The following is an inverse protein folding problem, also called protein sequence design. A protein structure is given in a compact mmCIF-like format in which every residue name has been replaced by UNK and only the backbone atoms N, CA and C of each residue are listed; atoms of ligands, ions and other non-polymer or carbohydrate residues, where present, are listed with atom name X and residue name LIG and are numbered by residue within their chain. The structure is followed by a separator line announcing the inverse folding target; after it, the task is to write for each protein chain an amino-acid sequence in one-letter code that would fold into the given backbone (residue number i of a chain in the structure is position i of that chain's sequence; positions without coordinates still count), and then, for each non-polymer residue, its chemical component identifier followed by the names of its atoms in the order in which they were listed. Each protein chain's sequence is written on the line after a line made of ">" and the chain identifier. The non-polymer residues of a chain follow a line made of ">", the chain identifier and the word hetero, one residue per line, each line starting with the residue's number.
data_IF_875584079851
#
_entry.id   IF_875584079851
#
_cell.length_a   1.000
_cell.length_b   1.000
_cell.length_c   1.000
_cell.angle_alpha   90.00
_cell.angle_beta   90.00
_cell.angle_gamma   90.00
#
_symmetry.space_group_name_H-M   'P 1'
#
loop_
_entity.id
_entity.type
_entity.pdbx_description
1 polymer ?
#
# COMPACT_ATOMS: atom_id res chain seq x y z
N UNK A 1 -7.18 25.26 -14.31
CA UNK A 1 -5.96 24.60 -13.75
C UNK A 1 -5.42 25.47 -12.19
N UNK A 2 -5.47 26.48 -11.69
CA UNK A 2 -5.34 26.84 -10.57
C UNK A 2 -6.24 26.16 -9.63
N UNK A 3 -7.24 26.37 -9.73
CA UNK A 3 -8.36 25.84 -8.54
C UNK A 3 -8.62 24.07 -8.72
N UNK A 4 -7.90 23.80 -9.70
CA UNK A 4 -7.97 21.98 -10.43
C UNK A 4 -7.02 21.39 -9.25
N UNK A 5 -5.57 22.12 -9.06
CA UNK A 5 -4.71 21.80 -8.53
C UNK A 5 -4.55 21.62 -6.79
N UNK A 6 -5.44 23.09 -6.54
CA UNK A 6 -5.67 23.29 -4.76
C UNK A 6 -7.01 22.16 -4.87
N UNK A 7 -8.12 21.86 -5.44
CA UNK A 7 -8.47 20.53 -4.91
C UNK A 7 -8.02 19.72 -5.33
N UNK A 8 -7.21 19.01 -6.14
CA UNK A 8 -5.81 17.81 -5.73
C UNK A 8 -5.33 17.87 -4.59
N UNK A 9 -4.43 19.03 -3.98
CA UNK A 9 -3.63 18.98 -2.85
C UNK A 9 -4.49 18.70 -2.00
N UNK A 10 -5.64 18.87 -1.99
CA UNK A 10 -6.77 19.28 -1.12
C UNK A 10 -6.94 17.17 -0.67
N UNK A 11 -6.70 16.06 -1.51
CA UNK A 11 -6.77 15.09 -1.86
C UNK A 11 -6.03 14.34 -1.24
N UNK A 12 -4.66 14.43 -1.59
CA UNK A 12 -2.90 13.93 -0.63
C UNK A 12 -3.47 13.43 0.82
N UNK A 13 -3.24 11.75 0.90
CA UNK A 13 -3.39 11.40 1.81
C UNK A 13 -4.85 11.22 2.78
N UNK A 14 -6.03 11.53 2.08
CA UNK A 14 -7.28 11.77 2.11
C UNK A 14 -7.70 10.89 1.64
N UNK A 15 -7.85 9.55 1.84
CA UNK A 15 -8.20 8.23 1.42
C UNK A 15 -10.22 8.43 1.91
N UNK A 16 -11.46 8.03 1.23
CA UNK A 16 -12.84 8.38 1.37
C UNK A 16 -13.19 7.68 2.59
N UNK A 17 -12.86 6.63 2.80
CA UNK A 17 -12.83 5.51 3.72
C UNK A 17 -14.65 4.92 4.21
N UNK A 18 -15.11 4.85 3.07
CA UNK A 18 -17.05 4.88 3.47
C UNK A 18 -16.82 3.39 4.39
N UNK A 19 -15.99 2.61 4.47
CA UNK A 19 -16.73 0.87 4.89
C UNK A 19 -15.78 1.34 6.51
N UNK A 20 -14.69 2.28 6.54
CA UNK A 20 -14.54 2.35 7.61
C UNK A 20 -14.79 0.94 8.97
N UNK A 21 -16.57 1.69 9.42
CA UNK A 21 -16.88 1.54 10.93
C UNK A 21 -17.09 0.26 10.69
N UNK A 22 -17.74 -0.80 9.27
CA UNK A 22 -17.32 -2.49 8.67
C UNK A 22 -16.08 -2.86 9.05
N UNK A 23 -14.98 -2.45 8.52
CA UNK A 23 -14.12 -3.03 8.74
C UNK A 23 -13.33 -2.57 10.06
N UNK A 24 -13.77 -2.18 11.11
CA UNK A 24 -13.16 -1.65 12.53
C UNK A 24 -14.15 -2.58 13.17
N UNK A 25 -15.38 -2.94 13.12
CA UNK A 25 -16.26 -4.13 13.54
C UNK A 25 -15.65 -5.63 13.16
N UNK A 26 -14.99 -5.82 12.06
CA UNK A 26 -14.57 -7.13 11.74
C UNK A 26 -13.57 -7.32 12.47
N UNK A 27 -12.62 -5.99 12.98
CA UNK A 27 -11.35 -6.32 13.72
C UNK A 27 -11.61 -6.54 15.27
N UNK A 28 -12.52 -6.29 15.63
CA UNK A 28 -13.10 -6.36 16.60
C UNK A 28 -13.95 -7.72 17.20
N UNK A 29 -14.48 -8.46 15.77
CA UNK A 29 -14.63 -9.87 15.78
C UNK A 29 -13.20 -11.05 15.66
N UNK A 30 -12.38 -10.42 15.48
CA UNK A 30 -11.00 -11.20 14.42
C UNK A 30 -10.44 -11.38 15.76
N UNK A 31 -10.13 -9.67 16.87
CA UNK A 31 -9.74 -9.81 17.92
C UNK A 31 -10.13 -10.68 19.10
N UNK A 32 -11.29 -11.24 19.02
CA UNK A 32 -11.81 -11.97 20.36
C UNK A 32 -12.07 -13.44 19.70
N UNK A 33 -12.08 -13.68 18.31
CA UNK A 33 -11.66 -14.89 17.97
C UNK A 33 -10.16 -15.39 18.05
N UNK A 34 -9.66 -14.73 17.98
CA UNK A 34 -8.13 -14.66 18.29
C UNK A 34 -8.09 -14.99 20.12
N UNK A 35 -8.57 -14.19 20.57
CA UNK A 35 -8.46 -14.41 22.41
C UNK A 35 -8.98 -15.80 22.40
N UNK A 36 -9.93 -16.09 22.13
CA UNK A 36 -11.06 -17.91 22.11
C UNK A 36 -10.01 -18.68 21.52
N UNK A 37 -9.13 -18.64 20.45
CA UNK A 37 -8.40 -19.21 20.04
C UNK A 37 -7.43 -19.91 20.71
N UNK A 38 -6.58 -18.71 21.33
CA UNK A 38 -5.18 -18.52 22.26
C UNK A 38 -5.80 -19.40 23.69
N UNK A 39 -6.93 -19.22 24.16
CA UNK A 39 -7.71 -19.76 25.40
C UNK A 39 -8.05 -21.49 25.35
N UNK A 40 -8.65 -21.95 24.19
CA UNK A 40 -8.58 -23.14 23.87
C UNK A 40 -7.37 -24.18 23.70
N UNK A 41 -6.25 -23.36 22.79
CA UNK A 41 -4.47 -23.28 22.90
C UNK A 41 -4.56 -23.89 24.32
N UNK A 42 -4.42 -23.00 24.94
CA UNK A 42 -3.97 -23.34 26.04
C UNK A 42 -4.43 -24.22 26.68
N UNK A 43 -5.66 -24.30 26.83
CA UNK A 43 -6.66 -25.45 27.74
C UNK A 43 -6.13 -27.06 27.35
N UNK A 44 -5.79 -26.85 25.78
CA UNK A 44 -5.62 -28.25 25.30
C UNK A 44 -3.96 -28.81 25.64
N UNK A 45 -2.83 -27.75 25.42
CA UNK A 45 -1.79 -27.74 25.83
C UNK A 45 -1.23 -27.76 27.32
N UNK A 46 -2.43 -27.22 28.16
CA UNK A 46 -2.21 -28.18 29.58
C UNK A 46 -2.37 -29.35 29.55
N UNK A 47 -3.92 -29.68 28.91
CA UNK A 47 -4.79 -31.20 29.49
C UNK A 47 -3.30 -32.46 28.65
N UNK A 48 -2.85 -31.68 27.63
CA UNK A 48 -1.80 -32.78 26.95
C UNK A 48 -0.18 -32.84 27.70
N UNK A 49 -0.16 -31.42 28.57
CA UNK A 49 0.97 -31.62 29.59
C UNK A 49 0.54 -32.48 31.02
N UNK A 50 -0.32 -32.70 31.60
CA UNK A 50 -0.93 -33.28 32.28
C UNK A 50 -0.83 -35.01 32.05
N UNK A 51 -1.70 -35.13 30.84
CA UNK A 51 -1.35 -36.09 30.34
C UNK A 51 0.16 -36.82 30.13
N UNK A 52 1.06 -36.27 29.54
CA UNK A 52 2.87 -36.42 29.74
C UNK A 52 2.65 -36.81 31.11
N UNK A 53 3.02 -36.17 31.71
CA UNK A 53 2.89 -36.51 33.10
C UNK A 53 2.52 -37.23 33.64
N UNK A 54 1.51 -37.66 33.85
CA UNK A 54 0.77 -38.92 34.17
C UNK A 54 1.39 -40.25 33.36
N UNK A 55 1.34 -40.15 32.09
CA UNK A 55 2.40 -41.08 31.49
C UNK A 55 3.49 -41.61 31.37
N UNK A 56 4.77 -40.47 32.06
CA UNK A 56 5.79 -40.38 33.22
C UNK A 56 5.73 -41.16 34.40
N UNK A 57 4.75 -40.95 34.90
CA UNK A 57 5.22 -41.69 35.86
C UNK A 57 4.47 -43.00 36.10
N UNK A 58 3.80 -43.38 35.13
CA UNK A 58 3.33 -44.50 34.59
C UNK A 58 4.78 -45.56 34.34
N UNK A 59 5.77 -44.77 33.46
CA UNK A 59 7.00 -45.59 32.97
C UNK A 59 8.21 -45.32 34.28
N UNK A 60 7.80 -44.45 35.12
CA UNK A 60 8.79 -44.50 36.15
C UNK A 60 8.26 -45.57 37.24
N UNK A 61 6.90 -45.97 37.50
CA UNK A 61 6.23 -46.84 38.15
C UNK A 61 6.59 -48.17 37.67
N UNK A 62 6.73 -48.64 36.42
CA UNK A 62 7.19 -49.99 35.99
C UNK A 62 8.78 -50.28 35.95
N UNK A 63 9.48 -49.13 36.17
CA UNK A 63 11.37 -49.51 36.82
C UNK A 63 11.93 -50.46 35.44
N UNK A 64 11.49 -50.82 34.67
CA UNK A 64 11.96 -50.77 32.90
C UNK A 64 13.12 -50.28 31.92
N UNK A 65 12.63 -48.69 32.20
CA UNK A 65 13.32 -48.09 31.39
C UNK A 65 13.03 -47.72 29.63
N UNK A 66 12.01 -48.12 29.87
CA UNK A 66 11.06 -48.25 28.60
C UNK A 66 10.29 -47.10 28.00
N UNK A 67 10.73 -46.13 27.09
CA UNK A 67 9.87 -45.15 26.57
C UNK A 67 8.44 -45.67 25.77
N UNK A 68 7.16 -45.84 26.16
CA UNK A 68 6.31 -46.42 25.11
C UNK A 68 5.70 -45.42 24.20
N UNK A 69 5.33 -45.73 23.63
CA UNK A 69 4.85 -45.49 22.08
C UNK A 69 3.46 -44.19 22.42
N UNK A 70 2.91 -44.43 23.47
CA UNK A 70 2.01 -43.46 24.20
C UNK A 70 2.70 -42.42 24.33
N UNK A 71 3.85 -42.03 25.07
CA UNK A 71 4.40 -40.91 25.41
C UNK A 71 5.15 -40.44 24.09
N UNK A 72 5.34 -41.33 23.12
CA UNK A 72 6.06 -40.53 21.98
C UNK A 72 4.66 -39.49 21.05
N UNK A 73 3.93 -40.34 21.13
CA UNK A 73 2.38 -39.69 20.25
C UNK A 73 1.83 -38.61 20.92
N UNK A 74 2.36 -38.85 22.30
CA UNK A 74 1.89 -37.44 23.67
C UNK A 74 2.52 -36.21 23.17
N UNK A 75 4.30 -36.21 22.66
CA UNK A 75 5.02 -35.48 22.83
C UNK A 75 4.92 -34.84 20.90
N UNK A 76 4.20 -35.77 20.03
CA UNK A 76 3.91 -34.99 18.67
C UNK A 76 2.35 -34.39 18.81
N UNK A 77 1.75 -34.78 19.63
CA UNK A 77 0.36 -34.35 19.79
C UNK A 77 0.55 -32.59 20.71
N UNK A 78 1.44 -32.46 21.74
CA UNK A 78 2.40 -31.41 22.23
C UNK A 78 2.83 -30.41 21.32
N UNK A 79 4.00 -31.35 20.42
CA UNK A 79 4.37 -30.09 19.41
C UNK A 79 3.60 -29.67 17.97
N UNK A 80 2.56 -30.30 17.98
CA UNK A 80 1.38 -29.79 16.87
C UNK A 80 0.60 -28.65 17.77
N UNK A 81 -0.09 -29.17 18.98
CA UNK A 81 -1.17 -28.10 19.67
C UNK A 81 -0.07 -26.99 20.40
N UNK A 82 0.82 -26.90 20.56
CA UNK A 82 1.95 -25.82 20.52
C UNK A 82 2.33 -24.84 19.81
N UNK A 83 1.99 -25.20 18.28
CA UNK A 83 2.03 -24.10 16.68
C UNK A 83 0.88 -23.76 16.97
N UNK A 84 0.48 -22.39 17.04
CA UNK A 84 -0.59 -21.61 16.90
C UNK A 84 -0.25 -21.05 15.55
N UNK A 85 -0.89 -20.93 14.29
CA UNK A 85 -1.57 -21.00 13.52
C UNK A 85 -1.62 -19.46 13.92
N UNK A 86 -0.97 -18.26 13.59
CA UNK A 86 -1.18 -16.76 13.63
C UNK A 86 -2.03 -16.46 12.25
N UNK A 87 -2.05 -16.93 10.87
CA UNK A 87 -2.29 -16.07 9.85
C UNK A 87 -3.51 -16.93 9.35
N UNK A 88 -4.10 -18.24 10.15
CA UNK A 88 -5.42 -18.79 9.69
C UNK A 88 -6.42 -17.95 9.94
N UNK A 89 -6.77 -17.37 11.53
CA UNK A 89 -7.55 -16.71 11.99
C UNK A 89 -8.13 -15.01 11.03
N UNK A 90 -6.40 -14.59 10.23
CA UNK A 90 -6.35 -13.92 9.83
C UNK A 90 -6.57 -13.08 8.43
N UNK A 91 -6.65 -14.93 7.65
CA UNK A 91 -6.92 -15.04 6.61
C UNK A 91 -8.25 -15.58 5.97
N UNK A 92 -9.13 -15.29 7.55
CA UNK A 92 -10.85 -15.65 7.38
C UNK A 92 -11.22 -14.33 7.55
N UNK A 93 -10.52 -13.31 8.68
CA UNK A 93 -10.95 -11.56 8.63
C UNK A 93 -10.58 -10.85 7.33
N UNK A 94 -9.51 -11.44 6.68
CA UNK A 94 -9.37 -10.85 5.30
C UNK A 94 -10.54 -10.94 4.12
N UNK A 95 -10.85 -12.16 3.80
CA UNK A 95 -12.12 -12.65 3.51
C UNK A 95 -13.18 -11.76 3.19
N UNK A 96 -13.48 -11.62 4.42
CA UNK A 96 -14.71 -10.57 5.23
C UNK A 96 -14.65 -9.74 4.71
N UNK A 97 -13.49 -8.75 4.70
CA UNK A 97 -12.96 -7.14 4.41
C UNK A 97 -12.69 -7.07 3.41
N UNK A 98 -12.04 -7.65 2.32
CA UNK A 98 -11.64 -7.60 1.40
C UNK A 98 -11.76 -8.42 0.10
N UNK A 99 -12.30 -7.82 -0.95
CA UNK A 99 -12.58 -8.79 -2.25
C UNK A 99 -11.73 -10.04 -2.55
N UNK A 100 -11.89 -11.02 -3.02
CA UNK A 100 -11.17 -12.21 -2.76
C UNK A 100 -10.06 -11.91 -3.94
N UNK A 101 -9.93 -11.29 -5.17
CA UNK A 101 -8.81 -10.74 -5.80
C UNK A 101 -7.94 -10.51 -5.18
N UNK A 102 -7.68 -9.39 -3.72
CA UNK A 102 -7.09 -8.81 -2.92
C UNK A 102 -5.97 -9.49 -2.59
N UNK A 103 -6.28 -10.70 -1.85
CA UNK A 103 -5.77 -11.68 -1.70
C UNK A 103 -4.27 -12.30 -1.75
N UNK A 104 -4.23 -12.87 -3.37
CA UNK A 104 -3.05 -12.93 -3.64
C UNK A 104 -2.07 -11.87 -3.82
N UNK A 105 -2.60 -10.51 -4.13
CA UNK A 105 -1.57 -9.43 -4.76
C UNK A 105 -0.88 -8.87 -3.51
N UNK A 106 -1.27 -8.87 -1.97
CA UNK A 106 -0.27 -8.11 -1.55
C UNK A 106 0.06 -8.77 -0.58
N UNK A 107 1.68 -9.09 -0.62
CA UNK A 107 2.26 -10.22 0.13
C UNK A 107 2.92 -9.14 1.22
N UNK A 108 2.23 -9.28 2.63
CA UNK A 108 2.77 -8.89 4.20
C UNK A 108 3.68 -9.79 4.38
N UNK A 109 3.79 -11.19 4.06
CA UNK A 109 4.58 -11.82 4.74
C UNK A 109 5.46 -11.57 5.83
N UNK A 110 6.00 -11.23 5.60
CA UNK A 110 7.28 -10.49 6.20
C UNK A 110 7.40 -9.15 7.53
N UNK A 111 5.47 -8.78 7.55
CA UNK A 111 5.46 -7.91 8.84
C UNK A 111 4.40 -8.62 9.86
N UNK A 112 4.59 -7.97 10.93
CA UNK A 112 4.14 -8.43 12.52
C UNK A 112 2.42 -8.68 11.65
N UNK A 113 1.10 -9.76 12.32
CA UNK A 113 0.24 -9.89 11.73
C UNK A 113 -0.70 -8.87 11.78
N UNK A 114 -0.51 -7.89 13.01
CA UNK A 114 -1.09 -6.64 13.61
C UNK A 114 -1.36 -5.64 12.73
N UNK A 115 -0.03 -5.22 12.33
CA UNK A 115 0.32 -4.62 10.72
C UNK A 115 -0.57 -4.70 9.47
N UNK A 116 -0.55 -6.61 9.52
CA UNK A 116 -1.17 -6.79 8.02
C UNK A 116 -2.65 -6.77 8.00
N UNK A 117 -3.40 -6.63 9.78
CA UNK A 117 -4.70 -6.19 9.92
C UNK A 117 -4.59 -4.78 9.72
N UNK A 118 -3.85 -3.96 10.15
CA UNK A 118 -4.15 -2.45 10.48
C UNK A 118 -4.34 -1.67 8.29
N UNK A 119 -3.65 -2.65 7.58
CA UNK A 119 -3.12 -2.30 6.39
C UNK A 119 -4.19 -3.19 5.59
N UNK A 120 -5.06 -3.69 6.16
CA UNK A 120 -6.49 -4.83 5.53
C UNK A 120 -7.36 -3.99 5.75
N UNK A 121 -7.89 -3.19 7.03
CA UNK A 121 -8.57 -1.98 7.14
C UNK A 121 -8.78 -0.68 6.48
N UNK A 122 -7.37 -0.42 6.50
CA UNK A 122 -7.04 0.56 5.78
C UNK A 122 -7.57 0.63 4.44
N UNK A 123 -7.46 -0.35 3.90
CA UNK A 123 -7.25 -0.57 2.30
C UNK A 123 -9.32 -1.00 2.18
N UNK A 124 -9.89 -1.85 2.50
CA UNK A 124 -10.60 -2.60 2.48
C UNK A 124 -12.04 -1.60 2.76
N UNK A 125 -11.63 -0.01 3.82
CA UNK A 125 -12.31 0.59 4.01
C UNK A 125 -12.79 1.80 2.76
N UNK A 126 -11.92 1.33 1.96
CA UNK A 126 -11.78 2.57 0.64
C UNK A 126 -11.38 1.67 -0.79
N UNK A 127 -12.43 0.63 -1.11
CA UNK A 127 -12.45 -0.10 -1.92
C UNK A 127 -12.54 0.85 -3.54
N UNK A 128 -13.30 1.54 -3.76
CA UNK A 128 -13.11 2.62 -4.33
C UNK A 128 -11.92 3.33 -5.41
N UNK A 129 -11.12 3.78 -4.22
CA UNK A 129 -10.09 4.41 -3.96
C UNK A 129 -8.65 3.67 -4.45
N UNK A 130 -8.76 2.15 -3.70
CA UNK A 130 -7.51 1.24 -4.17
C UNK A 130 -7.82 0.85 -5.50
N UNK A 131 -8.84 0.52 -5.88
CA UNK A 131 -9.37 0.34 -7.07
C UNK A 131 -8.78 2.07 -8.70
N UNK A 132 -9.26 2.67 -8.06
CA UNK A 132 -8.74 4.05 -9.09
C UNK A 132 -7.18 4.34 -8.92
N UNK A 133 -6.41 3.87 -7.63
CA UNK A 133 -5.32 4.14 -7.39
C UNK A 133 -4.00 3.23 -8.65
N UNK A 134 -4.60 1.84 -8.41
CA UNK A 134 -4.44 1.14 -9.36
C UNK A 134 -4.92 1.25 -10.90
N UNK A 135 -5.79 1.34 -10.80
CA UNK A 135 -6.09 1.75 -12.69
C UNK A 135 -4.78 2.64 -12.86
N UNK A 136 -4.80 3.83 -12.02
CA UNK A 136 -4.14 5.10 -12.37
C UNK A 136 -2.71 4.58 -12.60
N UNK A 137 -1.85 3.46 -11.52
CA UNK A 137 -0.64 3.23 -11.31
C UNK A 137 -0.76 2.00 -13.33
N UNK A 138 -1.60 2.07 -13.65
CA UNK A 138 -1.64 1.10 -14.98
C UNK A 138 -1.82 2.31 -16.31
N UNK A 139 -2.66 3.26 -15.66
CA UNK A 139 -2.58 4.39 -16.78
C UNK A 139 -0.89 5.41 -16.66
N UNK A 140 -0.65 4.98 -15.71
CA UNK A 140 0.65 5.93 -15.51
C UNK A 140 1.89 5.08 -16.81
N UNK A 141 2.05 3.64 -16.56
CA UNK A 141 2.81 2.73 -17.29
C UNK A 141 2.31 3.02 -18.66
N UNK A 142 0.80 3.08 -19.25
CA UNK A 142 0.60 3.15 -20.68
C UNK A 142 0.86 4.09 -20.71
N UNK A 143 1.36 5.79 -20.28
CA UNK A 143 1.56 6.86 -20.87
C UNK A 143 2.94 7.65 -20.90
N UNK A 144 3.82 6.53 -19.86
CA UNK A 144 5.17 6.79 -20.30
C UNK A 144 5.74 5.60 -20.80
N UNK A 145 4.93 4.55 -21.28
CA UNK A 145 5.63 3.99 -22.54
C UNK A 145 6.11 4.18 -23.64
N UNK A 146 5.64 5.20 -24.65
CA UNK A 146 5.84 6.16 -25.51
C UNK A 146 6.95 6.61 -25.20
N UNK A 147 7.70 7.04 -24.57
CA UNK A 147 8.37 7.92 -24.02
C UNK A 147 9.86 7.07 -23.34
N UNK A 148 9.94 5.85 -23.65
CA UNK A 148 11.16 5.17 -23.36
C UNK A 148 10.85 4.55 -21.89
N UNK A 149 9.85 5.11 -21.16
CA UNK A 149 10.08 4.54 -19.56
C UNK A 149 9.06 3.14 -19.26
N UNK A 150 9.98 2.04 -19.11
CA UNK A 150 9.07 0.72 -18.94
C UNK A 150 9.04 0.85 -17.17
N UNK A 151 7.96 0.27 -17.24
CA UNK A 151 7.46 0.44 -15.30
C UNK A 151 6.54 -1.02 -15.50
N UNK A 152 6.94 -1.92 -14.69
CA UNK A 152 6.13 -3.28 -14.49
C UNK A 152 4.95 -3.37 -13.90
N UNK A 153 4.22 -4.24 -14.36
CA UNK A 153 2.65 -4.49 -14.55
C UNK A 153 2.15 -4.72 -13.12
N UNK A 154 2.77 -5.14 -12.16
CA UNK A 154 2.90 -5.31 -10.38
C UNK A 154 2.75 -3.79 -9.57
N UNK A 155 1.71 -4.07 -8.99
CA UNK A 155 1.32 -3.33 -7.43
C UNK A 155 1.28 -3.61 -6.58
N UNK A 156 2.39 -2.83 -5.68
CA UNK A 156 2.36 -3.23 -4.53
C UNK A 156 1.70 -2.32 -2.98
N UNK A 157 1.10 -2.57 -1.90
CA UNK A 157 0.93 -2.03 -1.17
C UNK A 157 2.17 -1.68 0.07
N UNK A 158 2.24 -0.62 0.65
CA UNK A 158 3.17 -0.47 1.85
C UNK A 158 2.48 0.67 2.88
N UNK A 159 2.77 0.37 3.79
CA UNK A 159 2.85 1.72 4.80
C UNK A 159 3.84 2.60 4.40
N UNK A 160 3.49 3.99 4.76
CA UNK A 160 4.06 4.89 3.82
C UNK A 160 5.24 5.06 5.14
N UNK A 161 6.54 5.05 4.32
CA UNK A 161 7.61 5.55 5.04
C UNK A 161 8.50 6.94 4.42
N UNK A 162 8.36 6.94 3.06
CA UNK A 162 9.09 8.10 2.19
C UNK A 162 8.39 8.22 1.05
N UNK A 163 8.47 9.37 0.77
CA UNK A 163 8.03 10.09 -0.43
C UNK A 163 8.65 9.15 -1.91
N UNK A 164 8.14 9.19 -3.02
CA UNK A 164 9.30 9.21 -4.21
C UNK A 164 9.97 10.28 -4.65
N UNK A 165 11.59 10.28 -4.47
CA UNK A 165 12.21 10.89 -5.29
C UNK A 165 12.35 11.45 -6.58
N UNK A 166 12.18 10.37 -7.13
CA UNK A 166 12.62 10.04 -9.07
C UNK A 166 11.47 10.89 -9.83
N UNK A 167 10.39 11.62 -9.22
CA UNK A 167 9.36 12.39 -10.11
C UNK A 167 10.03 13.14 -11.47
N UNK A 168 11.29 13.44 -10.59
CA UNK A 168 11.88 14.61 -12.02
C UNK A 168 12.41 13.48 -13.35
N UNK A 169 12.90 12.69 -12.84
CA UNK A 169 13.23 11.44 -13.86
C UNK A 169 12.56 10.56 -14.39
N UNK A 170 10.99 10.85 -13.86
CA UNK A 170 10.08 9.79 -14.75
C UNK A 170 9.25 10.70 -15.72
N UNK A 171 9.44 12.02 -15.59
CA UNK A 171 8.91 13.04 -17.03
C UNK A 171 9.80 13.46 -17.31
N UNK A 172 11.34 13.33 -17.40
CA UNK A 172 12.56 13.74 -18.11
C UNK A 172 12.30 13.69 -19.36
N UNK A 173 12.35 12.86 -20.22
CA UNK A 173 12.09 12.76 -21.97
C UNK A 173 10.47 13.11 -22.08
N UNK A 174 9.67 13.09 -21.23
CA UNK A 174 8.35 13.84 -21.98
C UNK A 174 8.27 15.26 -22.09
N UNK A 175 8.83 15.77 -20.76
CA UNK A 175 9.11 17.15 -20.64
C UNK A 175 10.23 18.04 -21.66
N UNK A 176 10.92 17.26 -21.99
CA UNK A 176 12.04 17.52 -23.13
C UNK A 176 11.43 17.64 -24.30
N UNK A 177 10.53 16.70 -24.58
CA UNK A 177 10.19 16.86 -25.95
C UNK A 177 9.03 18.15 -25.70
N UNK A 178 7.89 18.06 -24.65
CA UNK A 178 7.25 19.48 -24.62
C UNK A 178 8.20 20.74 -24.85
N UNK A 179 9.06 20.76 -24.38
CA UNK A 179 9.94 21.88 -24.05
C UNK A 179 10.40 22.24 -25.51
N UNK A 180 11.40 21.40 -26.02
CA UNK A 180 11.47 21.75 -27.71
C UNK A 180 10.22 22.03 -28.59
N UNK A 181 9.22 21.91 -28.49
CA UNK A 181 7.77 21.90 -29.15
C UNK A 181 7.21 23.05 -28.83
N UNK A 182 7.64 23.38 -27.31
CA UNK A 182 6.95 25.06 -26.83
C UNK A 182 8.27 26.13 -27.44
N UNK A 183 9.39 25.96 -27.67
CA UNK A 183 10.35 26.72 -27.96
C UNK A 183 10.39 27.55 -29.34
N UNK A 184 9.47 26.60 -30.49
CA UNK A 184 8.93 27.01 -31.56
C UNK A 184 8.33 28.14 -31.42
N UNK A 185 7.31 27.86 -30.56
CA UNK A 185 5.84 29.18 -30.29
C UNK A 185 6.21 30.17 -29.52
N UNK A 186 5.49 31.51 -30.66
CA UNK A 186 5.89 32.60 -30.05
C UNK A 186 5.18 32.69 -28.46
N UNK A 187 6.08 33.52 -27.82
CA UNK A 187 5.65 33.59 -26.21
C UNK A 187 5.88 32.27 -25.11
N UNK A 188 6.99 31.60 -26.05
CA UNK A 188 7.44 30.19 -25.19
C UNK A 188 7.80 30.62 -23.74
N UNK A 189 8.68 32.07 -23.28
CA UNK A 189 9.37 32.41 -22.38
C UNK A 189 8.22 32.83 -21.28
N UNK A 190 6.98 33.46 -21.86
CA UNK A 190 5.58 33.64 -20.91
C UNK A 190 4.86 32.16 -20.65
N UNK A 191 4.74 31.34 -21.60
CA UNK A 191 4.38 29.98 -21.06
C UNK A 191 5.10 29.65 -19.67
N UNK A 192 6.69 29.69 -20.18
CA UNK A 192 7.65 29.47 -19.03
C UNK A 192 7.35 29.68 -17.60
N UNK A 193 7.36 30.84 -18.05
CA UNK A 193 7.42 31.56 -16.27
C UNK A 193 6.23 31.57 -15.25
N UNK A 194 4.91 31.51 -16.45
CA UNK A 194 3.60 30.90 -16.09
C UNK A 194 3.77 29.65 -15.33
N UNK A 195 3.99 28.75 -16.01
CA UNK A 195 4.21 27.09 -15.67
C UNK A 195 5.17 26.86 -14.32
N UNK A 196 6.61 27.77 -14.56
CA UNK A 196 7.45 28.15 -13.01
C UNK A 196 6.34 28.53 -11.95
N UNK A 197 5.59 29.40 -12.09
CA UNK A 197 4.70 30.28 -10.99
C UNK A 197 3.59 29.26 -10.59
N UNK A 198 2.81 28.01 -11.66
CA UNK A 198 2.25 27.33 -10.79
C UNK A 198 3.35 26.32 -10.13
N UNK A 199 4.44 25.82 -10.58
CA UNK A 199 5.00 24.90 -9.94
C UNK A 199 5.01 25.17 -8.11
N UNK A 200 5.54 26.62 -8.17
CA UNK A 200 6.09 27.30 -6.81
C UNK A 200 4.96 27.25 -6.00
N UNK A 201 3.55 28.25 -6.26
CA UNK A 201 2.42 27.88 -5.91
C UNK A 201 1.58 26.56 -4.92
N UNK A 202 1.80 25.45 -6.27
CA UNK A 202 1.27 24.24 -6.14
C UNK A 202 2.51 23.33 -4.76
N UNK A 203 3.88 23.53 -5.04
CA UNK A 203 4.89 23.28 -3.98
C UNK A 203 4.33 24.25 -2.05
N UNK A 204 3.77 25.49 -2.56
CA UNK A 204 4.01 26.17 -1.33
C UNK A 204 2.61 25.83 -0.76
N UNK A 205 1.72 25.89 -1.41
CA UNK A 205 0.38 24.64 -0.76
C UNK A 205 0.60 23.79 -0.09
N UNK A 206 1.48 22.86 -0.64
CA UNK A 206 1.51 21.17 -0.27
C UNK A 206 3.08 21.69 1.57
N UNK A 207 3.60 22.61 0.74
CA UNK A 207 4.31 22.59 1.93
C UNK A 207 3.64 23.13 3.73
N UNK A 208 2.30 23.99 3.05
CA UNK A 208 1.73 24.81 4.36
C UNK A 208 0.64 23.53 5.30
N UNK A 209 0.47 22.84 4.42
CA UNK A 209 0.02 21.65 4.73
C UNK A 209 0.80 20.66 4.98
N UNK A 210 1.54 20.51 4.54
CA UNK A 210 2.80 19.05 5.30
C UNK A 210 3.99 19.63 4.89
N UNK A 211 4.25 20.68 6.11
CA UNK A 211 5.31 21.05 6.76
C UNK A 211 7.07 20.03 5.98
N UNK A 212 6.98 18.93 6.57
CA UNK A 212 8.27 17.97 6.82
C UNK A 212 8.40 16.99 5.54
N UNK A 213 7.57 17.14 4.21
CA UNK A 213 7.55 16.72 3.03
C UNK A 213 8.08 17.23 1.86
N UNK A 214 8.75 17.91 2.03
CA UNK A 214 9.75 18.46 0.43
C UNK A 214 9.22 17.80 -0.21
N UNK A 215 9.80 16.43 -0.48
CA UNK A 215 9.83 15.52 -1.87
C UNK A 215 8.49 15.87 -2.40
N UNK A 216 7.34 15.10 -1.20
CA UNK A 216 6.21 15.73 -1.92
C UNK A 216 5.95 16.68 -2.61
N UNK A 217 6.27 18.01 -1.95
CA UNK A 217 6.05 18.93 -2.79
C UNK A 217 7.09 19.35 -3.88
N UNK A 218 8.12 18.63 -3.72
CA UNK A 218 9.05 19.51 -5.43
C UNK A 218 8.31 18.15 -6.39
N UNK A 219 7.66 16.97 -5.69
CA UNK A 219 6.97 16.12 -6.94
C UNK A 219 5.89 16.53 -7.60
N UNK A 220 5.04 17.47 -6.77
CA UNK A 220 3.85 18.11 -7.21
C UNK A 220 3.66 19.22 -7.69
N UNK A 221 4.74 20.16 -7.39
CA UNK A 221 5.60 21.49 -8.09
C UNK A 221 5.71 21.17 -9.51
N UNK A 222 6.63 19.85 -10.07
CA UNK A 222 7.16 19.66 -11.00
C UNK A 222 6.04 18.92 -11.80
N UNK A 223 4.98 17.49 -11.50
CA UNK A 223 3.83 17.75 -12.01
C UNK A 223 2.83 18.74 -12.69
N UNK A 224 2.91 19.68 -11.63
CA UNK A 224 2.36 21.41 -12.04
C UNK A 224 3.22 21.96 -13.28
N UNK A 225 4.25 21.86 -12.99
CA UNK A 225 4.99 22.59 -13.89
C UNK A 225 4.95 21.41 -15.77
N UNK A 226 4.81 20.77 -15.46
CA UNK A 226 4.83 19.16 -16.43
C UNK A 226 3.21 19.53 -17.43
N UNK A 227 2.87 19.40 -16.47
CA UNK A 227 1.26 19.70 -16.83
C UNK A 227 0.76 21.21 -17.69
N UNK A 228 1.30 21.94 -17.29
CA UNK A 228 0.85 23.64 -17.80
C UNK A 228 1.99 23.58 -18.90
N UNK A 229 3.01 23.35 -19.35
CA UNK A 229 3.95 23.35 -20.55
C UNK A 229 3.20 22.10 -21.49
N UNK A 230 2.55 20.81 -20.56
CA UNK A 230 1.68 19.97 -21.31
C UNK A 230 0.86 20.62 -22.65
N UNK A 231 0.16 21.52 -21.50
CA UNK A 231 -0.97 21.98 -22.31
C UNK A 231 -0.83 22.89 -23.29
N UNK A 232 0.64 23.78 -23.06
CA UNK A 232 0.94 24.86 -23.92
C UNK A 232 1.41 24.46 -25.25
N UNK A 233 1.64 23.27 -24.91
CA UNK A 233 2.76 22.90 -26.11
C UNK A 233 1.76 21.91 -27.17
N UNK A 234 2.58 21.44 -28.52
CA UNK A 234 1.39 21.11 -29.71
C UNK A 234 0.96 19.93 -29.02
N UNK A 235 1.32 18.74 -27.75
CA UNK A 235 0.72 17.64 -27.02
C UNK A 235 -0.25 17.72 -26.57
N UNK A 236 -1.01 18.80 -26.53
CA UNK A 236 -2.37 19.14 -26.15
C UNK A 236 -3.12 17.86 -26.48
N UNK A 237 -3.19 17.48 -27.35
CA UNK A 237 -4.26 16.35 -28.25
C UNK A 237 -3.89 14.81 -27.66
N UNK A 238 -2.22 14.83 -27.32
CA UNK A 238 -1.71 13.80 -26.64
C UNK A 238 -2.44 13.13 -25.04
N UNK A 239 -2.44 12.23 -24.83
CA UNK A 239 -2.40 11.57 -23.43
C UNK A 239 -1.17 12.23 -22.62
N UNK A 240 -1.11 13.21 -21.65
CA UNK A 240 -0.56 13.74 -20.43
C UNK A 240 0.13 12.76 -19.70
N UNK A 241 1.62 12.93 -19.56
CA UNK A 241 2.45 12.00 -18.82
C UNK A 241 2.04 12.31 -17.47
N UNK A 242 1.70 13.24 -16.94
CA UNK A 242 1.37 13.84 -15.49
C UNK A 242 -0.13 13.08 -15.16
N UNK A 243 -1.28 13.09 -15.99
CA UNK A 243 -2.29 12.93 -15.56
C UNK A 243 -2.99 11.72 -14.53
N UNK A 244 -2.41 10.24 -15.08
CA UNK A 244 -2.11 9.28 -14.13
C UNK A 244 -1.77 9.63 -12.69
N UNK A 245 -0.77 10.62 -12.69
CA UNK A 245 -0.02 10.50 -11.42
C UNK A 245 -1.22 11.76 -10.71
N UNK A 246 -2.03 12.70 -11.46
CA UNK A 246 -2.94 13.08 -10.93
C UNK A 246 -4.45 12.25 -10.12
N UNK A 247 -4.81 11.58 -11.16
CA UNK A 247 -5.69 10.58 -10.76
C UNK A 247 -5.10 9.41 -9.52
N UNK A 248 -4.00 9.59 -9.17
CA UNK A 248 -3.37 8.56 -8.17
C UNK A 248 -3.62 9.72 -7.04
N UNK A 249 -3.56 10.77 -6.92
CA UNK A 249 -3.89 11.97 -5.94
C UNK A 249 -5.20 12.01 -5.28
N UNK A 250 -5.85 12.03 -6.54
CA UNK A 250 -7.26 12.36 -6.38
C UNK A 250 -8.06 11.26 -5.75
N UNK A 251 -7.55 9.70 -5.71
CA UNK A 251 -7.98 8.89 -5.02
C UNK A 251 -7.82 8.89 -3.54
N UNK A 252 -6.73 9.65 -2.64
CA UNK A 252 -6.12 9.93 -1.61
C UNK A 252 -4.75 8.88 -1.67
N UNK A 253 -4.23 8.47 -2.44
CA UNK A 253 -2.85 7.62 -2.62
C UNK A 253 -1.88 8.42 -3.04
N UNK A 254 -0.75 7.92 -2.34
CA UNK A 254 0.69 8.32 -3.60
C UNK A 254 1.69 7.52 -3.93
N UNK A 255 2.64 7.59 -4.87
CA UNK A 255 3.68 6.83 -5.24
C UNK A 255 4.78 7.21 -3.95
N UNK A 256 5.37 5.77 -3.82
CA UNK A 256 6.45 5.72 -3.16
C UNK A 256 7.69 4.99 -3.84
N UNK A 257 7.22 4.17 -4.70
CA UNK A 257 8.46 3.49 -5.72
C UNK A 257 8.10 3.10 -7.14
N UNK A 258 8.89 3.44 -7.92
CA UNK A 258 8.33 2.64 -9.68
C UNK A 258 9.63 2.24 -9.81
N UNK A 259 9.40 1.22 -10.83
CA UNK A 259 10.31 0.38 -11.19
C UNK A 259 10.26 -0.38 -12.21
N UNK A 260 11.02 -0.67 -13.08
CA UNK A 260 10.74 -1.70 -14.06
C UNK A 260 9.97 -3.13 -13.35
N UNK A 261 10.08 -3.37 -12.42
CA UNK A 261 9.60 -4.56 -11.60
C UNK A 261 7.86 -4.39 -11.51
N UNK A 262 7.63 -2.99 -10.84
CA UNK A 262 5.95 -2.57 -10.37
C UNK A 262 6.01 -1.13 -10.21
N UNK A 263 4.77 -0.76 -9.20
CA UNK A 263 4.80 0.51 -8.83
C UNK A 263 4.45 0.09 -7.00
N UNK A 264 5.02 0.81 -6.20
CA UNK A 264 4.90 0.59 -4.92
C UNK A 264 3.85 2.07 -4.51
N UNK A 265 2.61 1.97 -3.51
CA UNK A 265 2.03 2.66 -3.22
C UNK A 265 1.47 2.65 -2.21
N UNK A 266 1.59 4.01 -1.29
CA UNK A 266 1.53 4.31 0.29
C UNK A 266 0.06 3.77 0.60
N UNK A 267 -0.11 3.30 1.99
CA UNK A 267 -1.20 3.29 2.50
C UNK A 267 -1.16 4.77 3.71
N UNK A 268 -2.39 5.17 3.63
CA UNK A 268 -1.80 6.23 4.58
C UNK A 268 -2.26 5.62 5.78
N UNK A 269 -1.77 5.97 7.01
CA UNK A 269 -2.26 5.73 8.27
C UNK A 269 -3.71 5.70 8.67
N UNK A 270 -4.31 4.95 9.10
CA UNK A 270 -5.73 5.17 9.54
C UNK A 270 -6.40 6.39 10.73
#
# INVERSE_FOLDING_TARGET
>A
MRDSWLNLIGRLFVPARPQLGTCLEARGTYAEARRLAVERQARAVSDCVARIEAARADVFAANDGIVTSKMTDLEREWRWLSRLDPDAALMDAWAQLAPARWVDHKRWRDVDPDTRLDAAIALASDVEGVEAAEAAASALRAALAPWGRTIGARVRWRWFDADFEATDELYETALDAATDALAAVPGAAAVLERAQGLGREAREVVLARFPDREVLAAAVAHAAFVDALWHASEFRERVNPVAPLMDLWRSGYVLTAVDATGVTLAIPPL
#
